data_IF_344018896460
#
_entry.id   IF_344018896460
#
_cell.length_a   1.000
_cell.length_b   1.000
_cell.length_c   1.000
_cell.angle_alpha   90.00
_cell.angle_beta   90.00
_cell.angle_gamma   90.00
#
_symmetry.space_group_name_H-M   'P 1'
#
loop_
_entity.id
_entity.type
_entity.pdbx_description
1 polymer ?
#
# COMPACT_ATOMS: atom_id res chain seq x y z
N UNK A 1 20.68 -33.62 3.78
CA UNK A 1 19.82 -34.18 2.81
C UNK A 1 19.18 -33.14 1.82
N UNK A 2 19.32 -32.99 0.71
CA UNK A 2 18.85 -32.11 -0.27
C UNK A 2 17.09 -31.55 0.53
N UNK A 3 16.24 -32.69 0.83
CA UNK A 3 14.91 -32.34 0.98
C UNK A 3 15.06 -31.66 2.62
N UNK A 4 16.03 -31.71 3.47
CA UNK A 4 15.87 -30.47 4.24
C UNK A 4 16.39 -29.17 4.22
N UNK A 5 16.98 -29.45 2.96
CA UNK A 5 17.59 -27.82 3.09
C UNK A 5 16.81 -27.43 1.73
N UNK A 6 15.82 -27.90 0.83
CA UNK A 6 14.16 -27.54 0.43
C UNK A 6 13.33 -27.15 1.87
N UNK A 7 13.34 -27.88 2.79
CA UNK A 7 12.32 -27.45 3.47
C UNK A 7 12.43 -26.53 4.83
N UNK A 8 13.75 -26.07 4.78
CA UNK A 8 14.40 -25.08 5.96
C UNK A 8 14.19 -23.89 4.80
N UNK A 9 14.69 -23.77 3.57
CA UNK A 9 14.09 -22.47 2.75
C UNK A 9 12.54 -22.35 2.59
N UNK A 10 11.78 -23.02 2.35
CA UNK A 10 10.21 -22.95 2.51
C UNK A 10 9.50 -22.43 3.53
N UNK A 11 10.33 -23.68 4.77
CA UNK A 11 9.63 -22.04 6.28
C UNK A 11 10.58 -21.15 5.90
N UNK A 12 11.58 -20.42 5.76
CA UNK A 12 12.05 -19.29 5.69
C UNK A 12 10.69 -18.09 4.66
N UNK A 13 10.67 -18.60 3.56
CA UNK A 13 10.10 -17.88 2.38
C UNK A 13 8.58 -17.78 3.09
N UNK A 14 7.93 -19.11 3.86
CA UNK A 14 7.00 -18.83 4.86
C UNK A 14 6.70 -17.36 5.62
N UNK A 15 8.07 -17.59 6.31
CA UNK A 15 8.36 -16.57 7.90
C UNK A 15 8.22 -14.82 7.03
N UNK A 16 9.06 -15.01 5.81
CA UNK A 16 9.16 -13.42 5.35
C UNK A 16 7.63 -13.19 5.06
N UNK A 17 7.22 -14.12 4.13
CA UNK A 17 5.61 -13.93 3.50
C UNK A 17 4.41 -13.22 4.92
N UNK A 18 4.65 -14.21 6.13
CA UNK A 18 4.07 -13.47 7.41
C UNK A 18 4.65 -12.05 7.62
N UNK A 19 5.70 -12.10 7.79
CA UNK A 19 6.49 -10.40 8.10
C UNK A 19 5.90 -9.40 7.23
N UNK A 20 5.76 -9.82 6.07
CA UNK A 20 5.43 -8.59 5.03
C UNK A 20 4.02 -8.37 5.22
N UNK A 21 2.87 -9.80 5.57
CA UNK A 21 2.09 -9.52 5.34
C UNK A 21 1.65 -8.56 6.95
N UNK A 22 2.12 -8.82 7.94
CA UNK A 22 2.19 -8.36 9.16
C UNK A 22 2.22 -6.76 9.13
N UNK A 23 3.26 -6.22 8.12
CA UNK A 23 3.63 -5.19 8.19
C UNK A 23 2.65 -4.37 7.07
N UNK A 24 2.06 -4.56 6.32
CA UNK A 24 1.30 -4.41 5.39
C UNK A 24 -0.18 -4.49 5.99
N UNK A 25 -0.77 -5.15 7.26
CA UNK A 25 -1.86 -5.02 8.22
C UNK A 25 -1.00 -3.73 9.34
N UNK A 26 -0.17 -3.41 9.47
CA UNK A 26 -0.30 -2.53 10.87
C UNK A 26 0.01 -1.02 9.99
N UNK A 27 0.39 -1.06 8.55
CA UNK A 27 0.19 0.08 7.40
C UNK A 27 -1.23 0.05 7.21
N UNK A 28 -2.06 -0.46 6.79
CA UNK A 28 -3.68 -0.19 6.65
C UNK A 28 -4.13 0.36 7.91
N UNK A 29 -4.21 -0.13 8.85
CA UNK A 29 -4.55 0.18 10.49
C UNK A 29 -3.89 1.45 10.46
N UNK A 30 -2.96 1.50 10.41
CA UNK A 30 -2.26 3.14 10.47
C UNK A 30 -3.38 4.23 9.19
N UNK A 31 -3.37 3.71 8.32
CA UNK A 31 -3.99 4.64 7.07
C UNK A 31 -5.55 5.03 7.66
N UNK A 32 -6.31 3.49 8.26
CA UNK A 32 -7.66 3.63 8.86
C UNK A 32 -7.72 4.81 9.80
N UNK A 33 -6.74 4.85 10.55
CA UNK A 33 -6.69 5.75 11.73
C UNK A 33 -6.25 6.66 11.28
N UNK A 34 -6.04 7.78 10.39
CA UNK A 34 -5.23 8.96 10.01
C UNK A 34 -6.68 9.51 9.13
N UNK A 35 -7.05 10.71 9.63
CA UNK A 35 -7.97 11.78 9.04
C UNK A 35 -7.14 12.46 7.79
N UNK A 36 -6.02 12.62 8.23
CA UNK A 36 -4.94 13.68 7.54
C UNK A 36 -4.96 13.44 6.01
N UNK A 37 -5.56 13.61 4.91
CA UNK A 37 -5.21 13.18 3.32
C UNK A 37 -3.58 12.80 2.91
N UNK A 38 -3.24 13.57 3.51
CA UNK A 38 -1.71 14.05 3.27
C UNK A 38 -1.18 13.36 4.00
N UNK A 39 -1.34 12.93 4.97
CA UNK A 39 -0.13 11.53 6.40
C UNK A 39 -0.34 10.60 5.61
N UNK A 40 -1.78 10.59 5.33
CA UNK A 40 -1.84 8.85 4.60
C UNK A 40 -1.46 8.47 3.16
N UNK A 41 -1.04 10.02 2.04
CA UNK A 41 -0.36 9.73 1.72
C UNK A 41 1.08 9.64 1.50
N UNK A 42 1.78 10.42 2.68
CA UNK A 42 3.36 10.32 3.05
C UNK A 42 3.30 8.90 3.51
N UNK A 43 2.35 7.98 4.65
CA UNK A 43 2.59 7.16 4.79
C UNK A 43 2.25 6.05 3.84
N UNK A 44 1.92 5.67 2.73
CA UNK A 44 1.84 5.18 1.35
C UNK A 44 3.18 5.30 0.71
N UNK A 45 3.72 6.05 0.47
CA UNK A 45 4.58 6.60 -0.11
C UNK A 45 6.19 6.15 0.55
N UNK A 46 6.07 6.50 1.98
CA UNK A 46 7.07 5.69 2.88
C UNK A 46 7.07 4.37 2.69
N UNK A 47 5.96 3.43 2.72
CA UNK A 47 5.90 1.99 2.94
C UNK A 47 6.46 1.28 1.08
N UNK A 48 5.38 2.33 0.33
CA UNK A 48 5.56 1.79 -1.23
C UNK A 48 6.71 2.15 -1.93
N UNK A 49 7.20 3.34 -1.81
CA UNK A 49 7.60 4.41 -2.50
C UNK A 49 6.48 5.18 -3.21
N UNK A 50 7.10 5.92 -4.02
CA UNK A 50 6.27 7.46 -4.75
C UNK A 50 5.75 6.77 -5.86
N UNK A 51 6.48 6.16 -6.62
CA UNK A 51 5.87 5.24 -8.11
C UNK A 51 5.01 4.01 -7.89
N UNK A 52 5.24 3.38 -6.90
CA UNK A 52 4.26 2.64 -6.88
C UNK A 52 2.90 2.90 -6.14
N UNK A 53 3.05 3.80 -5.09
CA UNK A 53 1.76 4.82 -4.71
C UNK A 53 1.05 5.05 -5.50
N UNK A 54 1.18 5.82 -6.44
CA UNK A 54 0.96 7.11 -7.47
C UNK A 54 0.02 6.01 -8.40
N UNK A 55 0.88 5.04 -9.18
CA UNK A 55 0.19 3.28 -9.74
C UNK A 55 -1.40 3.27 -9.24
N UNK A 56 -1.42 2.57 -7.67
CA UNK A 56 -2.03 1.97 -6.76
C UNK A 56 -3.49 2.89 -6.70
N UNK A 57 -3.05 4.76 -6.58
CA UNK A 57 -4.34 5.45 -6.42
C UNK A 57 -4.68 5.42 -7.84
N UNK A 58 -3.56 5.36 -9.35
CA UNK A 58 -4.49 5.68 -10.41
C UNK A 58 -5.61 4.15 -10.57
N UNK A 59 -5.27 3.07 -10.47
CA UNK A 59 -5.74 2.00 -10.49
C UNK A 59 -7.48 2.24 -9.79
N UNK A 60 -7.50 2.52 -8.75
CA UNK A 60 -8.02 2.75 -7.48
C UNK A 60 -9.18 4.11 -8.33
N UNK A 61 -8.87 5.15 -8.86
CA UNK A 61 -9.16 6.19 -9.70
C UNK A 61 -10.05 5.50 -10.83
N UNK A 62 -9.17 4.91 -11.02
CA UNK A 62 -9.96 3.96 -12.44
C UNK A 62 -10.83 3.38 -12.18
N UNK A 63 -11.30 2.31 -11.13
CA UNK A 63 -12.47 1.47 -10.68
C UNK A 63 -13.08 1.97 -10.34
N UNK A 64 -12.89 3.01 -9.67
CA UNK A 64 -14.12 4.06 -8.96
C UNK A 64 -14.01 5.34 -10.11
N UNK A 65 -14.19 5.07 -11.08
CA UNK A 65 -14.01 6.27 -11.95
C UNK A 65 -14.32 7.81 -12.06
N UNK A 66 -13.48 7.92 -10.96
CA UNK A 66 -12.85 9.15 -10.42
C UNK A 66 -12.55 10.10 -11.52
N UNK A 67 -12.00 9.70 -12.48
CA UNK A 67 -11.79 10.60 -13.78
C UNK A 67 -10.62 11.40 -13.75
N UNK A 68 -9.79 10.93 -12.65
CA UNK A 68 -8.45 12.22 -12.33
C UNK A 68 -7.38 10.61 -12.66
N UNK A 69 -6.32 11.49 -13.17
CA UNK A 69 -5.43 11.05 -13.78
C UNK A 69 -3.71 11.60 -12.63
N UNK A 70 -3.79 10.54 -11.75
CA UNK A 70 -2.68 10.78 -10.90
C UNK A 70 -1.30 11.31 -11.63
N UNK A 71 -0.37 12.24 -11.46
CA UNK A 71 0.36 12.78 -11.87
C UNK A 71 1.18 13.64 -10.77
N UNK A 72 0.54 14.52 -9.97
CA UNK A 72 1.03 15.20 -8.97
C UNK A 72 0.47 14.56 -7.48
N UNK A 73 1.08 15.12 -6.73
CA UNK A 73 0.23 14.69 -5.41
C UNK A 73 -0.81 15.02 -5.30
N UNK A 74 -0.99 16.19 -5.43
CA UNK A 74 -2.36 16.87 -5.11
C UNK A 74 -3.43 15.86 -5.88
N UNK A 75 -3.22 15.37 -6.96
CA UNK A 75 -4.07 14.32 -7.23
C UNK A 75 -4.30 13.36 -6.56
N UNK A 76 -2.85 12.65 -6.61
CA UNK A 76 -3.29 11.56 -5.38
C UNK A 76 -3.90 11.86 -3.74
N UNK A 77 -3.62 12.60 -3.75
CA UNK A 77 -4.42 13.44 -2.17
C UNK A 77 -5.95 13.42 -2.65
N UNK A 78 -6.20 14.00 -3.30
CA UNK A 78 -7.42 14.25 -4.29
C UNK A 78 -8.66 12.63 -4.14
N UNK A 79 -7.92 11.75 -4.43
CA UNK A 79 -8.49 10.33 -4.33
C UNK A 79 -8.52 10.04 -2.82
N UNK A 80 -7.46 10.11 -2.32
CA UNK A 80 -7.50 9.69 -0.59
C UNK A 80 -8.67 10.34 -0.03
N UNK A 81 -8.94 11.85 -0.22
CA UNK A 81 -9.90 12.46 0.30
C UNK A 81 -11.25 12.04 -0.28
N UNK A 82 -11.27 11.51 -1.30
CA UNK A 82 -12.45 10.85 -1.75
C UNK A 82 -12.78 9.16 -0.94
N UNK A 83 -11.36 8.65 -0.91
CA UNK A 83 -11.75 7.37 -0.14
C UNK A 83 -12.06 7.21 1.47
N UNK A 84 -12.09 8.41 1.78
CA UNK A 84 -12.45 8.96 3.02
C UNK A 84 -13.64 9.93 3.30
N UNK A 85 -14.50 10.01 2.22
CA UNK A 85 -15.71 10.46 2.26
C UNK A 85 -15.63 12.04 1.85
N UNK A 86 -14.51 12.80 2.34
CA UNK A 86 -14.13 13.82 2.01
C UNK A 86 -14.08 14.68 0.62
#
# INVERSE_FOLDING_TARGET
>A
MMGEEILTILKGRYRFLRSVMDAIELTINRMGEESDPEKVYEIMKNFLGEFPTRRMLQEIADEKGLKIKVRTEEDAIAIIRHLQGL
#
